data_IF_824135986825
#
_entry.id   IF_824135986825
#
_cell.length_a   1.000
_cell.length_b   1.000
_cell.length_c   1.000
_cell.angle_alpha   90.00
_cell.angle_beta   90.00
_cell.angle_gamma   90.00
#
_symmetry.space_group_name_H-M   'P 1'
#
loop_
_entity.id
_entity.type
_entity.pdbx_description
1 polymer ?
#
# COMPACT_ATOMS: atom_id res chain seq x y z
N UNK A 1 -1.37 103.50 15.82
CA UNK A 1 -0.65 102.89 16.94
C UNK A 1 -1.02 101.50 16.18
N UNK A 2 0.13 101.07 15.79
CA UNK A 2 1.85 100.72 15.98
C UNK A 2 1.58 99.35 16.88
N UNK A 3 2.64 98.31 17.21
CA UNK A 3 3.05 98.35 15.53
C UNK A 3 3.26 96.87 15.85
N UNK A 4 3.49 95.53 15.22
CA UNK A 4 4.80 95.80 13.87
C UNK A 4 5.78 94.75 13.88
N UNK A 5 5.32 93.64 13.52
CA UNK A 5 6.84 93.27 12.54
C UNK A 5 7.75 92.79 13.77
N UNK A 6 8.47 91.04 13.61
CA UNK A 6 9.83 91.13 12.84
C UNK A 6 10.76 90.13 13.42
N UNK A 7 11.34 89.05 12.91
CA UNK A 7 12.71 88.68 12.67
C UNK A 7 13.39 87.89 13.59
N UNK A 8 13.35 86.19 12.72
CA UNK A 8 14.65 85.77 12.82
C UNK A 8 15.84 84.86 13.85
N UNK A 9 15.90 83.80 12.90
CA UNK A 9 17.12 82.76 14.03
C UNK A 9 16.72 81.97 14.72
N UNK A 10 17.23 80.87 14.60
CA UNK A 10 18.35 79.95 14.05
C UNK A 10 18.43 78.49 14.31
N UNK A 11 18.74 77.66 13.81
CA UNK A 11 19.39 75.76 13.74
C UNK A 11 18.69 75.52 14.95
N UNK A 12 18.59 74.28 14.31
CA UNK A 12 18.89 72.89 15.08
C UNK A 12 19.13 71.56 14.33
N UNK A 13 20.36 71.27 13.70
CA UNK A 13 20.50 70.34 13.07
C UNK A 13 20.09 68.80 13.46
N UNK A 14 19.41 67.72 13.18
CA UNK A 14 19.71 66.26 13.35
C UNK A 14 19.05 65.06 12.01
N UNK A 15 20.41 65.00 11.32
CA UNK A 15 20.72 63.99 10.87
C UNK A 15 19.31 62.93 10.38
N UNK A 16 19.11 62.80 9.10
CA UNK A 16 18.24 61.74 8.72
C UNK A 16 18.59 61.31 7.88
N UNK A 17 19.40 59.55 7.87
CA UNK A 17 20.35 58.64 7.07
C UNK A 17 19.35 58.12 6.64
N UNK A 18 19.06 57.79 5.27
CA UNK A 18 17.96 57.03 4.43
C UNK A 18 18.82 55.83 4.45
N UNK A 19 17.72 54.49 4.70
CA UNK A 19 18.61 53.36 4.75
C UNK A 19 17.84 53.13 3.22
N UNK A 20 19.02 52.70 2.25
CA UNK A 20 18.59 51.45 0.93
C UNK A 20 17.87 50.76 0.88
N UNK A 21 16.67 50.67 0.40
CA UNK A 21 15.80 49.39 0.63
C UNK A 21 16.16 47.98 -0.26
N UNK A 22 17.19 47.26 -0.09
CA UNK A 22 17.39 46.21 -0.87
C UNK A 22 16.24 44.58 -0.52
N UNK A 23 16.08 45.03 -1.78
CA UNK A 23 15.65 43.50 -2.20
C UNK A 23 15.08 42.53 -1.52
N UNK A 24 14.48 42.17 -0.23
CA UNK A 24 14.45 41.03 0.05
C UNK A 24 12.76 40.46 -0.03
N UNK A 25 12.22 41.38 -0.83
CA UNK A 25 10.36 41.27 -0.50
C UNK A 25 10.21 40.05 -2.27
N UNK A 26 11.07 40.43 -3.13
CA UNK A 26 10.97 39.24 -4.17
C UNK A 26 10.88 38.12 -4.62
N UNK A 27 11.77 37.25 -3.57
CA UNK A 27 12.29 35.91 -3.23
C UNK A 27 11.27 35.07 -2.91
N UNK A 28 10.76 35.67 -1.74
CA UNK A 28 9.81 34.63 -0.98
C UNK A 28 8.29 34.50 -1.84
N UNK A 29 8.40 35.76 -2.60
CA UNK A 29 6.86 36.04 -3.94
C UNK A 29 7.29 35.06 -4.72
N UNK A 30 8.35 34.77 -5.24
CA UNK A 30 8.94 34.22 -6.85
C UNK A 30 8.74 32.46 -6.49
N UNK A 31 9.24 32.06 -5.02
CA UNK A 31 8.91 30.64 -4.36
C UNK A 31 8.15 30.50 -4.64
N UNK A 32 6.93 30.88 -4.04
CA UNK A 32 5.75 30.73 -3.86
C UNK A 32 4.67 30.31 -4.99
N UNK A 33 4.81 31.61 -6.21
CA UNK A 33 4.19 30.86 -7.38
C UNK A 33 4.90 30.22 -7.94
N UNK A 34 6.32 30.03 -7.96
CA UNK A 34 6.93 28.47 -8.95
C UNK A 34 6.55 26.90 -8.03
N UNK A 35 6.25 26.87 -6.90
CA UNK A 35 5.48 26.39 -6.06
C UNK A 35 3.91 25.89 -6.38
N UNK A 36 3.19 26.86 -6.54
CA UNK A 36 2.06 26.60 -6.72
C UNK A 36 1.86 26.86 -8.67
N UNK A 37 2.96 26.96 -9.38
CA UNK A 37 2.90 26.42 -10.58
C UNK A 37 3.10 24.53 -10.82
N UNK A 38 4.05 24.68 -9.99
CA UNK A 38 4.50 23.18 -10.38
C UNK A 38 3.55 22.25 -9.70
N UNK A 39 2.80 22.86 -8.44
CA UNK A 39 1.41 21.69 -7.76
C UNK A 39 0.55 21.71 -8.78
N UNK A 40 -0.05 22.69 -9.97
CA UNK A 40 -1.28 22.89 -10.97
C UNK A 40 -0.12 21.76 -12.09
N UNK A 41 0.59 21.58 -12.41
CA UNK A 41 1.40 21.57 -13.50
C UNK A 41 0.99 19.57 -13.22
N UNK A 42 1.19 19.17 -12.19
CA UNK A 42 1.47 18.23 -11.04
C UNK A 42 -0.21 17.36 -11.40
N UNK A 43 -1.04 18.01 -11.37
CA UNK A 43 -2.79 18.00 -10.73
C UNK A 43 -3.17 17.65 -12.73
N UNK A 44 -2.71 18.27 -13.26
CA UNK A 44 -3.12 18.50 -15.17
C UNK A 44 -2.49 17.06 -15.23
N UNK A 45 -1.29 16.51 -14.77
CA UNK A 45 -0.72 15.16 -15.60
C UNK A 45 -1.72 14.11 -14.82
N UNK A 46 -1.71 14.36 -13.46
CA UNK A 46 -2.76 13.10 -12.79
C UNK A 46 -4.45 13.05 -13.71
N UNK A 47 -4.92 14.65 -14.07
CA UNK A 47 -6.17 14.09 -14.55
C UNK A 47 -6.21 13.50 -16.35
N UNK A 48 -4.59 13.43 -17.17
CA UNK A 48 -4.36 13.21 -18.21
C UNK A 48 -4.10 11.75 -18.19
N UNK A 49 -3.59 11.12 -17.19
CA UNK A 49 -3.36 9.86 -17.02
C UNK A 49 -4.34 9.01 -16.52
N UNK A 50 -5.67 9.44 -15.71
CA UNK A 50 -6.81 9.12 -15.32
C UNK A 50 -7.36 9.22 -16.29
N UNK A 51 -8.14 9.65 -17.45
CA UNK A 51 -8.63 10.33 -18.76
C UNK A 51 -8.47 9.44 -19.78
N UNK A 52 -6.86 9.03 -19.74
CA UNK A 52 -6.27 8.18 -20.75
C UNK A 52 -6.34 6.80 -20.31
N UNK A 53 -6.44 6.10 -18.80
CA UNK A 53 -6.78 5.12 -18.35
C UNK A 53 -8.15 4.34 -18.78
N UNK A 54 -9.33 5.71 -18.96
CA UNK A 54 -10.48 5.11 -19.20
C UNK A 54 -11.15 5.22 -20.41
N UNK A 55 -10.49 6.06 -20.70
CA UNK A 55 -10.94 6.36 -22.81
C UNK A 55 -9.85 5.68 -23.83
N UNK A 56 -8.49 5.64 -23.52
CA UNK A 56 -7.66 5.51 -24.12
C UNK A 56 -7.24 4.24 -24.59
N UNK A 57 -7.53 3.54 -23.06
CA UNK A 57 -7.27 2.00 -23.18
C UNK A 57 -5.83 2.04 -22.89
N UNK A 58 -5.00 0.72 -23.30
CA UNK A 58 -3.52 0.47 -23.14
C UNK A 58 -2.80 1.67 -23.46
N UNK A 59 -2.74 1.58 -25.36
CA UNK A 59 -1.80 2.07 -25.85
C UNK A 59 -2.09 3.97 -25.42
N UNK A 60 -3.65 4.38 -25.08
CA UNK A 60 -3.64 5.93 -25.31
C UNK A 60 -2.89 6.14 -23.57
N UNK A 61 -3.23 5.33 -22.70
CA UNK A 61 -2.46 5.65 -21.59
C UNK A 61 -0.76 5.06 -21.33
N UNK A 62 -0.19 4.57 -22.39
CA UNK A 62 1.46 4.62 -23.03
C UNK A 62 1.84 6.13 -23.12
N UNK A 63 0.82 6.33 -24.20
CA UNK A 63 1.24 7.36 -24.83
C UNK A 63 1.17 8.76 -24.35
N UNK A 64 0.70 8.60 -23.11
CA UNK A 64 0.62 9.79 -22.47
C UNK A 64 1.59 9.78 -21.18
N UNK A 65 2.03 8.21 -20.48
CA UNK A 65 2.64 8.45 -19.69
C UNK A 65 4.23 8.43 -20.41
N UNK A 66 4.76 8.09 -21.94
CA UNK A 66 5.32 8.40 -22.51
C UNK A 66 5.68 10.37 -23.24
N UNK A 67 5.02 10.43 -23.34
CA UNK A 67 5.10 12.35 -23.58
C UNK A 67 5.20 13.32 -22.07
N UNK A 68 4.73 12.16 -20.63
CA UNK A 68 5.08 13.06 -19.92
C UNK A 68 5.94 12.56 -18.71
N UNK A 69 6.38 11.53 -18.69
CA UNK A 69 7.46 10.94 -17.72
C UNK A 69 8.48 11.59 -17.09
N UNK A 70 9.32 12.81 -17.51
CA UNK A 70 9.72 13.70 -17.40
C UNK A 70 9.75 14.45 -16.43
N UNK A 71 8.32 14.86 -16.47
CA UNK A 71 7.65 16.04 -15.74
C UNK A 71 6.82 15.51 -14.41
N UNK A 72 6.85 14.19 -14.18
CA UNK A 72 6.44 13.21 -13.35
C UNK A 72 6.95 13.64 -11.89
N UNK A 73 6.10 13.58 -10.74
CA UNK A 73 6.37 13.68 -9.37
C UNK A 73 5.43 12.33 -9.04
N UNK A 74 6.03 11.37 -8.30
CA UNK A 74 5.94 9.81 -7.16
C UNK A 74 4.79 9.99 -7.44
N UNK A 75 3.78 10.90 -7.39
CA UNK A 75 2.04 10.79 -6.96
C UNK A 75 1.69 10.91 -8.62
N UNK A 76 2.58 10.87 -9.74
CA UNK A 76 2.00 10.75 -11.19
C UNK A 76 2.13 9.53 -11.53
N UNK A 77 3.58 9.46 -11.11
CA UNK A 77 4.48 7.70 -11.25
C UNK A 77 3.34 6.84 -10.99
N UNK A 78 3.54 6.62 -9.24
CA UNK A 78 2.56 6.04 -8.84
C UNK A 78 1.04 5.85 -9.49
N UNK A 79 0.20 6.69 -9.86
CA UNK A 79 -0.76 6.69 -10.40
C UNK A 79 -0.87 5.80 -11.68
N UNK A 80 0.43 6.43 -12.76
CA UNK A 80 0.31 5.74 -13.81
C UNK A 80 0.65 4.14 -13.94
N UNK A 81 1.68 3.77 -12.74
CA UNK A 81 1.86 2.39 -12.91
C UNK A 81 0.90 1.78 -12.62
N UNK A 82 -0.27 2.01 -11.38
CA UNK A 82 -1.50 1.41 -10.64
C UNK A 82 -2.51 1.74 -12.16
N UNK A 83 -2.37 2.40 -12.65
CA UNK A 83 -3.62 2.63 -13.90
C UNK A 83 -3.31 1.28 -14.71
N UNK A 84 -1.71 1.73 -15.32
CA UNK A 84 -1.57 -0.06 -16.29
C UNK A 84 -1.94 -1.11 -15.66
N UNK A 85 -1.42 -1.37 -14.32
CA UNK A 85 -1.63 -2.54 -13.42
C UNK A 85 -3.41 -2.78 -13.68
N UNK A 86 -4.05 -1.82 -13.57
CA UNK A 86 -5.83 -2.20 -13.26
C UNK A 86 -6.06 -2.33 -14.69
N UNK A 87 -5.87 -2.24 -15.49
CA UNK A 87 -6.37 -2.46 -17.11
C UNK A 87 -5.56 -3.83 -17.64
N UNK A 88 -4.35 -4.26 -16.97
CA UNK A 88 -3.62 -5.56 -17.34
C UNK A 88 -4.55 -6.50 -16.17
N UNK A 89 -4.39 -6.55 -14.85
CA UNK A 89 -5.23 -7.62 -13.84
C UNK A 89 -6.36 -8.31 -14.49
N UNK A 90 -7.22 -7.91 -15.58
CA UNK A 90 -8.01 -8.98 -16.47
C UNK A 90 -7.57 -9.62 -17.43
N UNK A 91 -7.14 -9.41 -18.43
CA UNK A 91 -6.67 -9.76 -19.52
C UNK A 91 -4.95 -9.63 -19.87
N UNK A 92 -4.66 -11.14 -19.86
CA UNK A 92 -3.33 -11.79 -20.09
C UNK A 92 -2.57 -11.25 -21.39
N UNK A 93 -3.55 -10.86 -22.14
CA UNK A 93 -2.67 -10.22 -23.57
C UNK A 93 -2.26 -9.00 -23.53
N UNK A 94 -3.15 -8.14 -22.69
CA UNK A 94 -3.15 -6.85 -22.70
C UNK A 94 -1.91 -6.71 -21.42
N UNK A 95 -1.71 -7.79 -20.43
CA UNK A 95 -0.68 -7.74 -19.26
C UNK A 95 0.85 -8.28 -20.66
N UNK A 96 0.73 -9.66 -21.53
CA UNK A 96 1.67 -9.83 -22.17
C UNK A 96 2.38 -8.81 -22.98
N UNK A 97 1.09 -7.60 -24.00
CA UNK A 97 1.57 -6.39 -24.56
C UNK A 97 2.12 -5.77 -23.88
N UNK A 98 1.84 -5.40 -22.24
CA UNK A 98 2.41 -4.34 -21.71
C UNK A 98 4.16 -4.36 -21.52
N UNK A 99 4.28 -5.33 -20.87
CA UNK A 99 5.52 -6.52 -20.41
C UNK A 99 6.71 -6.20 -21.60
N UNK A 100 5.92 -5.99 -23.27
CA UNK A 100 7.14 -5.72 -24.09
C UNK A 100 7.41 -4.02 -24.26
N UNK A 101 6.86 -3.27 -23.68
CA UNK A 101 6.95 -2.02 -23.70
C UNK A 101 7.97 -1.54 -22.79
N UNK A 102 8.77 -0.54 -23.95
CA UNK A 102 9.79 0.07 -23.54
C UNK A 102 9.94 0.99 -22.68
N UNK A 103 8.70 1.72 -22.40
CA UNK A 103 7.90 2.88 -21.49
C UNK A 103 8.08 2.08 -20.26
N UNK A 104 7.44 0.89 -20.24
CA UNK A 104 7.11 0.35 -18.83
C UNK A 104 8.64 0.09 -17.86
N UNK A 105 9.75 -0.18 -18.48
CA UNK A 105 10.98 0.03 -18.42
C UNK A 105 11.76 1.11 -17.53
N UNK A 106 10.92 2.25 -18.41
CA UNK A 106 11.46 3.68 -18.22
C UNK A 106 10.49 3.96 -17.11
N UNK A 107 9.36 3.73 -16.85
CA UNK A 107 8.64 4.09 -15.69
C UNK A 107 9.21 3.40 -14.68
N UNK A 108 9.65 2.15 -14.21
CA UNK A 108 9.91 1.54 -13.29
C UNK A 108 11.22 2.20 -12.44
N UNK A 109 12.16 2.35 -13.86
CA UNK A 109 13.47 2.86 -13.44
C UNK A 109 13.04 4.13 -13.15
N UNK A 110 12.31 4.77 -13.65
CA UNK A 110 12.09 6.71 -12.87
C UNK A 110 11.72 6.15 -11.79
N UNK A 111 10.45 5.71 -11.20
CA UNK A 111 9.93 5.06 -10.06
C UNK A 111 10.71 5.00 -8.91
N UNK A 112 12.13 3.78 -9.74
CA UNK A 112 13.10 3.52 -8.88
C UNK A 112 13.92 4.75 -7.96
N UNK A 113 14.30 5.53 -9.13
CA UNK A 113 15.58 6.66 -8.61
C UNK A 113 14.26 7.12 -7.94
N UNK A 114 13.22 8.24 -8.12
CA UNK A 114 12.23 8.91 -7.26
C UNK A 114 12.25 8.25 -5.81
N UNK A 115 11.71 6.52 -5.93
CA UNK A 115 12.30 6.31 -4.11
C UNK A 115 13.80 6.36 -3.64
N UNK A 116 14.42 6.43 -4.12
CA UNK A 116 16.06 6.48 -3.85
C UNK A 116 16.35 7.74 -4.19
N UNK A 117 15.93 9.22 -4.16
CA UNK A 117 16.42 10.00 -3.74
C UNK A 117 14.90 10.96 -2.70
N UNK A 118 14.13 10.00 -2.18
CA UNK A 118 13.33 10.87 -1.04
C UNK A 118 14.28 11.37 0.18
N UNK A 119 13.96 12.03 1.05
CA UNK A 119 14.45 12.08 1.95
C UNK A 119 13.55 10.93 3.26
N UNK A 120 13.99 10.28 4.07
CA UNK A 120 13.43 9.93 5.65
C UNK A 120 11.66 10.82 5.91
N UNK A 121 11.02 9.82 6.08
CA UNK A 121 9.83 10.38 6.09
C UNK A 121 8.78 11.54 4.83
N UNK A 122 9.25 11.77 3.68
CA UNK A 122 9.14 12.13 2.74
C UNK A 122 7.97 11.28 1.42
N UNK A 123 8.31 9.68 1.52
CA UNK A 123 7.52 8.76 1.17
C UNK A 123 6.19 8.29 1.55
N UNK A 124 5.36 9.40 0.57
CA UNK A 124 3.50 8.78 0.84
C UNK A 124 3.29 7.45 1.00
N UNK A 125 2.86 7.03 2.38
CA UNK A 125 2.32 5.84 2.28
C UNK A 125 1.34 5.13 1.00
N UNK A 126 0.49 5.86 0.28
CA UNK A 126 -0.41 5.56 -0.66
C UNK A 126 0.35 5.72 -1.85
N UNK A 127 1.73 6.16 -2.44
CA UNK A 127 2.32 6.24 -3.67
C UNK A 127 3.47 4.87 -3.28
N UNK A 128 3.74 4.05 -2.06
CA UNK A 128 4.23 2.88 -1.78
C UNK A 128 3.21 1.74 -1.91
N UNK A 129 2.04 1.94 -1.44
CA UNK A 129 1.23 1.02 -1.98
C UNK A 129 1.00 0.59 -3.29
N UNK A 130 0.31 1.76 -3.72
CA UNK A 130 0.20 1.96 -5.47
C UNK A 130 0.88 0.90 -6.30
N UNK A 131 2.11 1.20 -6.06
CA UNK A 131 3.27 0.89 -6.53
C UNK A 131 3.69 -0.80 -6.51
N UNK A 132 3.44 -0.59 -5.05
CA UNK A 132 3.43 -2.32 -4.56
C UNK A 132 2.39 -3.43 -4.81
N UNK A 133 1.34 -2.96 -5.18
CA UNK A 133 0.27 -3.51 -5.31
C UNK A 133 -0.02 -3.73 -7.06
N UNK A 134 1.06 -2.71 -7.66
CA UNK A 134 0.86 -2.97 -9.13
C UNK A 134 2.08 -3.52 -9.40
N UNK A 135 3.14 -4.26 -8.91
CA UNK A 135 3.85 -4.50 -9.54
C UNK A 135 3.92 -6.03 -8.48
N UNK A 136 3.13 -6.61 -7.34
CA UNK A 136 2.32 -7.72 -7.26
C UNK A 136 1.01 -8.09 -8.20
N UNK A 137 0.58 -7.14 -9.14
CA UNK A 137 -0.80 -7.48 -9.97
C UNK A 137 0.14 -8.10 -11.06
N UNK A 138 1.40 -7.04 -11.81
CA UNK A 138 2.11 -7.77 -12.67
C UNK A 138 2.89 -9.02 -12.69
N UNK A 139 3.31 -9.30 -11.59
CA UNK A 139 4.33 -10.06 -11.36
C UNK A 139 5.33 -9.55 -11.32
N UNK A 140 5.65 -7.89 -11.27
CA UNK A 140 7.10 -7.56 -11.40
C UNK A 140 8.31 -7.83 -10.38
N UNK A 141 9.22 -8.33 -10.36
CA UNK A 141 10.04 -7.72 -9.09
C UNK A 141 11.30 -7.37 -9.76
N UNK A 142 11.31 -5.73 -9.55
CA UNK A 142 12.69 -5.09 -10.18
C UNK A 142 13.09 -4.88 -9.21
N UNK A 143 14.53 -5.48 -8.66
CA UNK A 143 14.99 -5.76 -7.05
C UNK A 143 15.43 -3.91 -6.39
N UNK A 144 16.16 -3.36 -7.33
CA UNK A 144 16.36 -2.00 -6.52
C UNK A 144 15.09 -1.31 -6.13
N UNK A 145 14.31 -1.19 -7.32
CA UNK A 145 12.75 -0.33 -6.90
C UNK A 145 12.38 -1.32 -5.26
N UNK A 146 11.95 -2.92 -5.47
CA UNK A 146 11.77 -3.51 -4.20
C UNK A 146 12.69 -2.91 -2.74
N UNK A 147 13.96 -2.93 -3.05
CA UNK A 147 14.48 -2.32 -1.73
C UNK A 147 14.61 -0.82 -1.81
N UNK A 148 14.50 0.07 -2.53
CA UNK A 148 14.44 1.10 -2.26
C UNK A 148 12.85 1.33 -1.58
N UNK A 149 11.52 0.80 -2.50
CA UNK A 149 10.75 1.03 -1.53
C UNK A 149 10.17 0.55 -0.08
N UNK A 150 10.95 -0.68 0.28
CA UNK A 150 11.26 -1.38 1.72
C UNK A 150 11.60 -0.50 2.37
N UNK A 151 12.59 0.07 2.15
CA UNK A 151 13.55 1.24 2.86
C UNK A 151 13.07 2.50 2.82
N UNK A 152 12.20 3.08 2.10
CA UNK A 152 11.16 3.95 2.17
C UNK A 152 10.10 3.68 3.24
N UNK A 153 9.30 2.70 3.06
CA UNK A 153 8.63 2.17 4.01
C UNK A 153 9.04 1.83 5.05
N UNK A 154 9.45 1.44 5.66
CA UNK A 154 10.24 1.43 7.00
C UNK A 154 10.67 2.65 7.63
N UNK A 155 11.50 3.15 6.83
CA UNK A 155 11.43 5.06 7.39
C UNK A 155 10.08 5.49 7.79
N UNK A 156 9.22 4.91 7.13
CA UNK A 156 7.33 5.85 7.04
C UNK A 156 6.75 5.38 7.80
N UNK A 157 7.06 3.93 8.85
CA UNK A 157 6.14 3.15 8.96
C UNK A 157 5.10 3.45 9.80
N UNK A 158 5.40 4.75 10.61
CA UNK A 158 4.50 5.31 11.34
C UNK A 158 3.00 6.80 10.84
N UNK A 159 3.41 6.28 9.88
CA UNK A 159 1.79 7.30 8.59
C UNK A 159 1.53 6.60 7.85
N UNK A 160 1.93 5.37 7.87
CA UNK A 160 0.48 4.31 7.39
C UNK A 160 -0.38 3.82 7.78
N UNK A 161 -1.62 4.05 6.91
CA UNK A 161 -2.92 3.47 7.91
C UNK A 161 -3.00 2.24 7.57
N UNK A 162 -3.49 1.60 8.33
CA UNK A 162 -3.64 0.21 8.61
C UNK A 162 -3.49 -0.77 7.02
N UNK A 163 -5.30 -0.13 5.98
CA UNK A 163 -5.16 -1.01 5.15
C UNK A 163 -3.75 -0.67 4.21
N UNK A 164 -3.53 0.61 4.31
CA UNK A 164 -1.92 0.72 3.05
C UNK A 164 -1.04 -0.84 3.28
N UNK A 165 -0.66 -0.63 4.85
CA UNK A 165 0.35 -1.17 5.47
C UNK A 165 -0.11 -2.61 5.22
N UNK A 166 -1.27 -3.50 5.50
CA UNK A 166 -2.04 -4.83 5.14
C UNK A 166 -1.66 -4.91 3.79
N UNK A 167 -1.81 -4.02 2.98
CA UNK A 167 -1.83 -4.36 1.55
C UNK A 167 -0.40 -4.51 0.82
N UNK A 168 0.72 -3.55 1.48
CA UNK A 168 2.13 -3.58 1.09
C UNK A 168 2.58 -4.65 1.71
N UNK A 169 2.27 -5.05 2.99
CA UNK A 169 2.60 -7.19 3.32
C UNK A 169 2.39 -7.76 2.17
N UNK A 170 0.78 -7.63 1.93
CA UNK A 170 0.61 -8.68 0.86
C UNK A 170 0.98 -8.34 -0.28
N UNK A 171 1.46 -7.38 -1.25
CA UNK A 171 2.38 -7.12 -2.05
C UNK A 171 3.59 -7.39 -1.86
N UNK A 172 4.16 -7.22 -0.92
CA UNK A 172 6.03 -8.34 -0.93
C UNK A 172 5.65 -9.82 -0.30
N UNK A 173 4.78 -9.90 0.04
CA UNK A 173 4.47 -11.42 0.13
C UNK A 173 4.31 -11.97 -1.31
N UNK A 174 3.03 -11.71 -2.36
CA UNK A 174 3.25 -11.88 -3.54
C UNK A 174 4.53 -11.95 -4.27
N UNK A 175 4.68 -11.13 -4.39
CA UNK A 175 6.31 -10.92 -5.33
C UNK A 175 6.97 -11.88 -4.85
N UNK A 176 7.38 -12.03 -3.04
CA UNK A 176 8.62 -13.15 -3.03
C UNK A 176 7.48 -14.80 -3.15
N UNK A 177 6.85 -14.76 -3.05
CA UNK A 177 6.16 -16.53 -3.90
C UNK A 177 6.10 -16.88 -5.18
N UNK A 178 6.47 -15.56 -6.19
CA UNK A 178 5.89 -15.42 -7.52
C UNK A 178 7.65 -15.66 -8.12
N UNK A 179 8.11 -15.55 -7.87
CA UNK A 179 9.70 -15.33 -8.23
C UNK A 179 10.72 -16.22 -8.22
N UNK A 180 9.90 -17.33 -7.46
CA UNK A 180 10.90 -18.48 -7.25
C UNK A 180 12.30 -17.69 -6.16
N UNK A 181 11.77 -16.57 -5.28
CA UNK A 181 13.35 -15.69 -5.56
C UNK A 181 14.29 -16.19 -4.88
N UNK A 182 15.37 -16.51 -5.29
CA UNK A 182 16.46 -16.91 -4.30
C UNK A 182 16.60 -16.40 -2.99
N UNK A 183 16.88 -17.19 -2.17
CA UNK A 183 16.77 -16.63 -0.37
C UNK A 183 17.58 -15.43 -0.14
N UNK A 184 18.59 -14.71 -1.20
CA UNK A 184 19.22 -13.76 -1.39
C UNK A 184 18.10 -12.26 -1.16
N UNK A 185 16.77 -12.56 -2.20
CA UNK A 185 16.07 -11.35 -1.94
C UNK A 185 14.93 -11.31 -1.09
N UNK A 186 15.00 -12.65 -0.08
CA UNK A 186 13.72 -12.94 0.80
C UNK A 186 14.42 -11.76 2.32
N UNK A 187 16.23 -11.58 2.03
CA UNK A 187 16.69 -10.94 2.87
C UNK A 187 15.90 -9.51 2.90
N UNK A 188 16.11 -8.73 2.04
CA UNK A 188 15.72 -7.31 1.91
C UNK A 188 14.32 -6.80 2.44
N UNK A 189 12.93 -7.88 2.51
CA UNK A 189 12.02 -7.15 2.74
C UNK A 189 12.04 -7.42 4.58
N UNK A 190 12.50 -8.32 4.90
CA UNK A 190 12.61 -8.66 6.73
C UNK A 190 12.40 -7.34 7.56
N UNK A 191 13.24 -6.56 7.31
CA UNK A 191 13.09 -4.88 8.21
C UNK A 191 11.62 -4.61 8.14
N UNK A 192 10.61 -4.51 6.44
CA UNK A 192 10.03 -4.00 6.32
C UNK A 192 8.63 -5.09 7.43
N UNK A 193 8.93 -6.13 7.39
CA UNK A 193 8.28 -6.96 8.06
C UNK A 193 8.23 -6.81 9.80
N UNK A 194 9.81 -6.81 10.29
CA UNK A 194 10.40 -6.63 11.50
C UNK A 194 9.29 -5.20 12.00
N UNK A 195 9.64 -4.40 11.31
CA UNK A 195 9.02 -2.83 11.60
C UNK A 195 7.09 -2.92 11.57
N UNK A 196 6.87 -3.36 10.96
CA UNK A 196 5.21 -3.31 10.54
C UNK A 196 5.06 -4.41 11.79
N UNK A 197 5.64 -5.48 11.98
CA UNK A 197 4.92 -6.14 13.52
C UNK A 197 5.28 -5.07 14.28
N UNK A 198 6.18 -4.75 14.62
CA UNK A 198 6.36 -3.85 15.93
C UNK A 198 5.25 -2.65 15.97
N UNK A 199 5.07 -2.05 14.77
CA UNK A 199 3.86 -0.97 14.67
C UNK A 199 2.66 -1.82 15.03
N UNK A 200 2.32 -2.58 14.60
CA UNK A 200 0.72 -3.31 14.43
C UNK A 200 0.62 -3.66 15.96
N UNK A 201 1.51 -4.48 16.86
CA UNK A 201 1.64 -4.51 17.98
C UNK A 201 1.46 -3.67 18.48
N UNK A 202 1.83 -2.06 18.22
CA UNK A 202 1.18 -0.80 19.11
C UNK A 202 -0.38 -0.24 18.72
N UNK A 203 -0.23 -0.22 17.69
CA UNK A 203 -1.92 0.09 17.34
C UNK A 203 -2.70 -0.90 16.22
N UNK A 204 -2.46 -2.10 16.83
CA UNK A 204 -3.73 -3.32 15.91
C UNK A 204 -4.93 -2.92 16.39
N UNK A 205 -5.52 -2.09 17.46
CA UNK A 205 -6.75 -1.74 17.73
C UNK A 205 -7.22 -0.88 16.75
N UNK A 206 -6.31 -0.43 15.78
CA UNK A 206 -6.75 0.28 14.71
C UNK A 206 -7.20 -0.31 13.24
N UNK A 207 -6.81 -1.57 13.34
CA UNK A 207 -6.61 -2.94 12.24
C UNK A 207 -8.45 -3.25 12.46
N UNK A 208 -8.80 -3.19 11.22
CA UNK A 208 -10.15 -3.97 10.91
C UNK A 208 -9.52 -5.04 10.70
N UNK A 209 -10.53 -6.15 10.59
CA UNK A 209 -10.59 -7.84 10.68
C UNK A 209 -10.12 -8.11 9.23
N UNK A 210 -10.28 -7.69 8.51
CA UNK A 210 -9.65 -7.81 6.85
C UNK A 210 -8.27 -7.46 6.82
N UNK A 211 -7.59 -6.46 7.37
CA UNK A 211 -6.49 -5.73 7.62
C UNK A 211 -5.24 -6.54 8.35
N UNK A 212 -6.11 -7.14 9.28
CA UNK A 212 -5.19 -8.43 10.24
C UNK A 212 -5.40 -9.51 9.43
N UNK A 213 -6.55 -10.18 9.01
CA UNK A 213 -6.03 -11.28 7.86
C UNK A 213 -5.12 -11.33 6.88
N UNK A 214 -5.51 -9.94 5.88
CA UNK A 214 -4.27 -9.66 5.47
C UNK A 214 -2.96 -9.72 5.57
N UNK A 215 -2.67 -9.50 7.17
CA UNK A 215 -1.48 -9.08 7.83
C UNK A 215 -1.05 -10.57 7.93
N UNK A 216 -1.78 -11.23 8.45
CA UNK A 216 -1.17 -12.64 9.40
C UNK A 216 -1.00 -13.43 7.73
N UNK A 217 -2.03 -13.62 6.99
CA UNK A 217 -1.73 -14.19 5.80
C UNK A 217 -0.29 -13.90 4.71
N UNK A 218 0.24 -12.72 5.18
CA UNK A 218 1.49 -12.32 4.38
C UNK A 218 2.50 -12.74 5.08
N UNK A 219 2.68 -12.57 6.24
CA UNK A 219 3.83 -13.26 7.63
C UNK A 219 3.78 -14.45 7.26
N UNK A 220 2.71 -15.35 7.14
CA UNK A 220 2.45 -16.61 6.87
C UNK A 220 3.21 -17.15 5.28
N UNK A 221 3.21 -16.90 4.23
CA UNK A 221 3.36 -16.39 2.68
C UNK A 221 4.98 -16.36 2.70
N UNK A 222 5.44 -15.05 3.29
CA UNK A 222 6.65 -14.95 3.69
C UNK A 222 7.58 -15.30 4.38
N UNK A 223 6.98 -16.66 4.96
CA UNK A 223 7.85 -17.39 5.99
C UNK A 223 8.33 -16.65 7.13
N UNK A 224 7.81 -15.20 7.60
CA UNK A 224 7.88 -14.32 8.67
C UNK A 224 7.64 -14.69 9.95
N UNK A 225 8.52 -15.87 10.40
CA UNK A 225 8.01 -16.45 12.02
C UNK A 225 7.54 -14.91 12.98
N UNK A 226 6.66 -14.52 13.71
CA UNK A 226 5.99 -13.65 14.66
C UNK A 226 5.23 -13.94 15.31
N UNK A 227 5.31 -15.37 16.56
CA UNK A 227 4.67 -15.63 17.25
C UNK A 227 3.79 -14.60 18.44
N UNK A 228 4.40 -13.43 18.78
CA UNK A 228 3.84 -12.01 19.84
C UNK A 228 2.80 -11.58 18.46
N UNK A 229 2.91 -11.52 17.70
CA UNK A 229 2.27 -10.80 16.68
C UNK A 229 0.67 -11.44 16.35
N UNK A 230 1.11 -13.04 16.20
CA UNK A 230 0.06 -13.66 15.91
C UNK A 230 -1.22 -13.77 16.69
N UNK A 231 -0.43 -13.97 18.11
CA UNK A 231 -0.99 -13.96 19.63
C UNK A 231 -1.51 -12.94 19.64
N UNK A 232 -1.34 -11.84 19.24
CA UNK A 232 -1.91 -9.98 19.34
C UNK A 232 -2.95 -10.06 18.21
N UNK A 233 -3.25 -10.52 17.16
CA UNK A 233 -3.89 -10.44 15.90
C UNK A 233 -4.93 -11.69 16.45
N UNK A 234 -4.64 -12.69 16.89
CA UNK A 234 -6.03 -13.75 17.56
C UNK A 234 -7.10 -13.06 18.39
N UNK A 235 -6.43 -12.14 19.55
CA UNK A 235 -6.67 -11.91 20.27
C UNK A 235 -7.83 -10.44 19.74
N UNK A 236 -6.93 -9.44 19.07
CA UNK A 236 -8.26 -8.75 18.11
C UNK A 236 -9.12 -9.29 17.74
N UNK A 237 -8.99 -10.49 16.73
CA UNK A 237 -9.99 -10.70 15.86
C UNK A 237 -10.70 -10.89 16.84
N UNK A 238 -10.91 -12.14 17.49
CA UNK A 238 -11.71 -12.55 18.46
C UNK A 238 -13.59 -11.55 18.01
N UNK A 239 -13.10 -10.38 18.78
CA UNK A 239 -14.30 -9.79 19.51
C UNK A 239 -15.23 -8.97 17.70
N UNK A 240 -14.07 -9.24 16.59
CA UNK A 240 -14.33 -8.63 15.15
C UNK A 240 -15.05 -9.92 14.57
N UNK A 241 -15.10 -10.83 14.77
CA UNK A 241 -15.61 -12.31 14.09
C UNK A 241 -17.04 -12.08 13.30
N UNK A 242 -17.45 -11.59 14.19
CA UNK A 242 -19.23 -11.10 13.64
C UNK A 242 -19.18 -10.31 12.40
N UNK A 243 -17.95 -9.55 12.04
CA UNK A 243 -18.39 -8.61 10.68
C UNK A 243 -17.21 -9.08 9.54
N UNK A 244 -16.58 -10.11 10.09
CA UNK A 244 -16.07 -11.13 8.99
C UNK A 244 -16.84 -11.30 7.95
N UNK A 245 -16.27 -11.29 6.89
CA UNK A 245 -16.82 -12.83 5.57
C UNK A 245 -15.75 -13.64 5.43
N UNK A 246 -16.67 -14.57 4.70
CA UNK A 246 -16.03 -15.67 4.34
C UNK A 246 -14.36 -16.12 3.89
N UNK A 247 -14.35 -15.42 2.87
CA UNK A 247 -12.94 -14.86 2.38
C UNK A 247 -11.57 -14.64 3.64
N UNK A 248 -12.44 -14.00 4.60
CA UNK A 248 -11.57 -13.23 5.72
C UNK A 248 -11.37 -14.79 6.26
N UNK A 249 -12.41 -15.17 6.83
CA UNK A 249 -12.11 -16.19 8.06
C UNK A 249 -11.59 -17.66 6.87
N UNK A 250 -11.58 -17.48 5.92
CA UNK A 250 -10.54 -18.46 5.37
C UNK A 250 -9.07 -18.89 5.08
N UNK A 251 -9.03 -17.13 4.99
CA UNK A 251 -7.47 -16.82 4.83
C UNK A 251 -6.90 -16.38 6.15
N UNK A 252 -7.89 -16.31 7.45
CA UNK A 252 -7.28 -16.48 8.42
C UNK A 252 -7.18 -17.73 8.91
N UNK A 253 -7.47 -18.65 8.66
CA UNK A 253 -7.41 -20.00 9.24
C UNK A 253 -6.93 -20.57 8.41
N UNK A 254 -6.45 -20.46 6.90
CA UNK A 254 -4.92 -20.91 6.27
C UNK A 254 -3.79 -20.40 6.45
N UNK A 255 -3.87 -19.00 7.09
CA UNK A 255 -2.56 -18.30 7.72
C UNK A 255 -2.02 -18.67 8.93
N UNK A 256 -2.81 -18.93 9.85
CA UNK A 256 -2.89 -19.62 11.29
C UNK A 256 -2.03 -21.05 10.79
N UNK A 257 -2.28 -21.69 9.88
CA UNK A 257 -1.95 -23.18 9.84
C UNK A 257 -1.20 -23.33 9.10
N UNK A 258 -0.20 -22.11 8.07
CA UNK A 258 0.65 -22.21 7.05
C UNK A 258 1.69 -21.73 8.41
N UNK A 259 1.34 -20.47 9.41
CA UNK A 259 2.44 -20.37 10.38
C UNK A 259 2.56 -21.30 11.68
N UNK A 260 1.64 -22.65 11.44
CA UNK A 260 1.98 -22.89 12.32
C UNK A 260 1.08 -22.72 14.15
N UNK A 261 0.75 -22.06 14.02
CA UNK A 261 -0.02 -21.04 15.01
C UNK A 261 -1.58 -21.19 15.37
N UNK A 262 -1.94 -22.18 16.83
CA UNK A 262 -2.84 -22.25 17.24
C UNK A 262 -3.46 -21.34 17.92
N UNK A 263 -4.54 -20.97 18.19
CA UNK A 263 -5.46 -20.30 19.05
C UNK A 263 -6.44 -20.68 19.33
N UNK A 264 -7.59 -21.70 19.81
CA UNK A 264 -8.78 -22.27 20.01
C UNK A 264 -9.41 -21.58 20.39
N UNK A 265 -9.57 -20.18 20.76
CA UNK A 265 -10.92 -19.15 21.05
C UNK A 265 -11.35 -18.75 19.59
N UNK A 266 -10.21 -18.09 18.69
CA UNK A 266 -10.39 -17.49 17.38
C UNK A 266 -10.91 -18.34 16.66
N UNK A 267 -10.55 -19.83 16.68
CA UNK A 267 -11.02 -21.02 15.67
C UNK A 267 -12.28 -21.36 16.00
N UNK A 268 -12.44 -21.56 17.38
CA UNK A 268 -14.34 -21.52 17.54
C UNK A 268 -15.06 -20.52 16.88
N UNK A 269 -14.65 -19.25 17.27
CA UNK A 269 -15.35 -18.02 16.76
C UNK A 269 -15.35 -18.29 15.73
N UNK A 270 -14.61 -18.58 14.79
CA UNK A 270 -14.63 -18.59 13.06
C UNK A 270 -15.57 -20.03 12.66
N UNK A 271 -15.39 -20.71 13.43
CA UNK A 271 -15.93 -22.22 13.07
C UNK A 271 -17.32 -21.42 13.53
N UNK A 272 -18.21 -21.46 14.46
CA UNK A 272 -19.62 -20.99 14.24
C UNK A 272 -20.46 -19.93 13.70
N UNK A 273 -19.27 -18.82 13.65
CA UNK A 273 -19.28 -17.76 12.13
C UNK A 273 -19.80 -18.05 11.05
N UNK A 274 -18.80 -19.08 10.64
CA UNK A 274 -18.66 -19.64 9.25
C UNK A 274 -19.88 -20.58 9.11
N UNK A 275 -20.30 -21.88 9.93
CA UNK A 275 -21.27 -22.63 10.29
C UNK A 275 -22.63 -21.68 10.29
N UNK A 276 -23.00 -20.49 10.20
CA UNK A 276 -23.87 -19.72 10.09
C UNK A 276 -24.01 -18.99 8.48
N UNK A 277 -22.95 -19.45 7.83
CA UNK A 277 -22.44 -18.52 6.05
C UNK A 277 -22.16 -19.58 5.20
N UNK A 278 -22.12 -20.96 5.51
CA UNK A 278 -21.61 -22.01 5.11
C UNK A 278 -22.30 -22.62 3.63
N UNK A 279 -23.23 -21.76 3.06
CA UNK A 279 -23.93 -21.51 2.00
C UNK A 279 -22.97 -20.68 0.75
N UNK A 280 -22.64 -19.60 2.14
CA UNK A 280 -21.88 -18.58 0.66
C UNK A 280 -20.18 -18.61 0.68
N UNK A 281 -20.11 -19.27 1.25
CA UNK A 281 -18.20 -19.89 1.08
C UNK A 281 -18.15 -20.41 -0.65
N UNK A 282 -17.49 -19.75 -0.73
CA UNK A 282 -16.95 -19.99 -2.04
C UNK A 282 -15.85 -22.04 -2.09
N UNK A 283 -15.81 -22.30 -3.11
CA UNK A 283 -14.82 -24.06 -2.74
C UNK A 283 -13.68 -23.60 -2.74
N UNK A 284 -12.70 -22.47 -2.61
CA UNK A 284 -11.62 -22.30 -2.74
C UNK A 284 -11.61 -21.40 -0.91
N UNK A 285 -12.49 -21.11 -0.43
CA UNK A 285 -12.75 -20.55 0.59
C UNK A 285 -12.74 -21.42 2.12
N UNK A 286 -14.05 -22.59 1.06
CA UNK A 286 -14.09 -23.46 2.51
C UNK A 286 -13.00 -24.70 2.37
N UNK A 287 -12.66 -24.68 1.11
CA UNK A 287 -11.40 -25.95 1.58
C UNK A 287 -9.95 -25.39 2.20
N UNK A 288 -9.53 -24.14 2.00
CA UNK A 288 -9.01 -22.87 3.00
C UNK A 288 -9.29 -23.48 4.21
N UNK A 289 -10.41 -22.96 4.98
CA UNK A 289 -10.97 -22.85 6.39
C UNK A 289 -10.77 -24.52 6.65
N UNK A 290 -11.27 -25.22 6.10
CA UNK A 290 -11.00 -27.11 6.61
C UNK A 290 -9.62 -27.32 6.96
N UNK A 291 -8.94 -26.30 5.67
CA UNK A 291 -7.14 -27.13 6.00
C UNK A 291 -6.67 -26.24 6.80
N UNK A 292 -7.06 -25.20 7.10
CA UNK A 292 -6.11 -24.19 8.37
C UNK A 292 -6.65 -25.07 9.40
N UNK A 293 -7.81 -25.57 9.67
CA UNK A 293 -8.27 -26.33 11.15
C UNK A 293 -7.48 -27.10 10.95
N UNK A 294 -7.42 -28.11 10.12
CA UNK A 294 -6.76 -29.34 9.83
C UNK A 294 -5.61 -30.01 10.11
N UNK A 295 -4.55 -28.87 9.46
CA UNK A 295 -3.40 -28.55 9.49
C UNK A 295 -2.90 -27.80 11.27
N UNK A 296 -3.86 -27.39 11.94
CA UNK A 296 -3.89 -26.97 13.26
C UNK A 296 -3.89 -27.93 14.79
N UNK A 297 -4.66 -29.75 13.79
CA UNK A 297 -5.51 -30.24 14.29
C UNK A 297 -6.55 -29.98 15.37
N UNK A 298 -7.45 -28.48 14.83
CA UNK A 298 -8.95 -27.91 15.69
C UNK A 298 -9.60 -29.23 14.88
N UNK A 299 -11.03 -29.07 15.77
CA UNK A 299 -11.65 -29.92 15.36
C UNK A 299 -12.85 -28.90 15.81
N UNK A 300 -14.27 -28.95 14.86
CA UNK A 300 -15.26 -28.54 15.71
C UNK A 300 -16.23 -29.34 14.95
N UNK A 301 -17.06 -30.24 15.68
CA UNK A 301 -17.74 -31.38 15.14
C UNK A 301 -18.95 -30.71 14.25
N UNK A 302 -19.46 -29.64 15.21
CA UNK A 302 -20.62 -29.08 14.31
C UNK A 302 -20.08 -28.41 12.82
N UNK A 303 -19.46 -27.86 12.52
CA UNK A 303 -18.83 -27.50 11.27
C UNK A 303 -18.41 -28.37 10.25
N UNK A 304 -17.38 -29.06 11.11
CA UNK A 304 -17.14 -30.17 10.00
C UNK A 304 -18.35 -31.25 9.43
N UNK A 305 -19.15 -31.30 9.92
CA UNK A 305 -20.50 -32.49 9.85
C UNK A 305 -21.31 -31.58 8.96
N UNK A 306 -21.49 -30.39 9.02
CA UNK A 306 -22.15 -29.64 7.90
C UNK A 306 -21.18 -29.13 6.88
N UNK A 307 -20.58 -28.75 6.71
CA UNK A 307 -19.07 -28.29 5.36
C UNK A 307 -18.94 -29.67 4.73
N UNK A 308 -18.77 -31.29 5.50
CA UNK A 308 -19.08 -32.29 5.04
C UNK A 308 -20.31 -32.68 3.40
N UNK A 309 -21.53 -32.13 4.65
CA UNK A 309 -22.88 -32.03 3.97
C UNK A 309 -23.13 -31.70 2.78
N UNK A 310 -22.48 -30.18 2.30
CA UNK A 310 -22.58 -29.07 1.40
C UNK A 310 -21.30 -29.37 0.28
N UNK A 311 -20.41 -29.72 0.83
CA UNK A 311 -19.04 -30.63 0.01
C UNK A 311 -19.65 -31.98 -0.85
N UNK A 312 -20.56 -32.61 -0.26
CA UNK A 312 -21.08 -34.18 -0.88
C UNK A 312 -22.59 -33.10 -2.11
N UNK A 313 -23.29 -31.81 -1.42
CA UNK A 313 -23.80 -31.74 -2.27
C UNK A 313 -23.92 -30.24 -3.37
N UNK A 314 -23.30 -30.10 -3.45
CA UNK A 314 -22.78 -28.82 -3.94
C UNK A 314 -21.53 -28.93 -5.19
N UNK A 315 -20.41 -29.57 -4.69
CA UNK A 315 -19.06 -29.71 -5.51
C UNK A 315 -18.75 -30.75 -5.82
N UNK A 316 -19.00 -30.77 -7.38
CA UNK A 316 -18.38 -31.74 -8.34
C UNK A 316 -16.58 -31.03 -8.42
N UNK A 317 -16.26 -31.94 -7.33
CA UNK A 317 -14.81 -30.88 -7.60
C UNK A 317 -13.42 -31.68 -8.67
N UNK A 318 -13.22 -30.93 -9.27
CA UNK A 318 -12.51 -31.06 -10.12
C UNK A 318 -11.20 -30.78 -9.20
N UNK A 319 -9.95 -32.26 -9.50
CA UNK A 319 -9.16 -32.40 -8.98
C UNK A 319 -7.71 -30.95 -8.69
N UNK A 320 -8.10 -29.83 -9.07
CA UNK A 320 -7.42 -28.41 -9.30
C UNK A 320 -7.76 -28.31 -7.36
N UNK A 321 -8.57 -28.11 -6.76
CA UNK A 321 -9.58 -27.42 -5.68
C UNK A 321 -8.83 -28.10 -4.42
N UNK A 322 -8.03 -29.09 -4.33
CA UNK A 322 -7.24 -30.08 -3.27
C UNK A 322 -6.22 -29.77 -3.08
#
# INVERSE_FOLDING_TARGET
>A
LEAGFSSSAGQARMTGIQPTSTSSHSAKTRKARQHTGKRHSFQWINGQIIAASEHGGLDGLLQTVSMHLEHMNLVNLSTAIHRLAKLCSRDHNVQAKLLKQPVLEQLLDTISAAFGALQPGEAQPQSLNNVAWSLATMRLAPRPLIQAMASSAVANINSFKPFELSTMLWAFAKLGASDGMSSSASWCVKPLFHASAAHILKHGHNFAFRCLATTAWAFATSRQRNARLFRQIATQMVPMVHAANCQEMANTAWAFGTADFHDDRLFNELADKALLRLPEFKPQELSNILWGFATNGFFHEAFFTAAAQVVVHQLDLQAQHL
#
